data_IF_031780130106
#
_entry.id   IF_031780130106
#
_cell.length_a   1.000
_cell.length_b   1.000
_cell.length_c   1.000
_cell.angle_alpha   90.00
_cell.angle_beta   90.00
_cell.angle_gamma   90.00
#
_symmetry.space_group_name_H-M   'P 1'
#
loop_
_entity.id
_entity.type
_entity.pdbx_description
1 polymer ?
#
# COMPACT_ATOMS: atom_id res chain seq x y z
N UNK A 1 -12.80 10.10 -2.19
CA UNK A 1 -12.51 11.55 -2.24
C UNK A 1 -11.30 12.01 -3.22
N UNK A 2 -11.05 12.86 -4.19
CA UNK A 2 -10.16 13.82 -4.36
C UNK A 2 -9.96 14.67 -3.32
N UNK A 3 -10.93 15.31 -2.73
CA UNK A 3 -11.19 15.95 -1.76
C UNK A 3 -11.24 18.01 -2.33
N UNK A 4 -10.28 18.01 -3.40
CA UNK A 4 -10.69 19.38 -3.50
C UNK A 4 -12.12 20.08 -4.33
N UNK A 5 -13.05 19.07 -4.28
CA UNK A 5 -14.10 19.28 -4.92
C UNK A 5 -15.54 18.47 -4.65
N UNK A 6 -16.61 18.98 -4.08
CA UNK A 6 -17.29 17.88 -3.33
C UNK A 6 -18.93 19.20 -3.40
N UNK A 7 -19.69 17.95 -3.44
CA UNK A 7 -21.11 18.76 -2.70
C UNK A 7 -21.56 18.10 -1.34
N UNK A 8 -21.82 18.63 -0.66
CA UNK A 8 -22.48 17.85 0.55
C UNK A 8 -23.88 19.20 0.90
N UNK A 9 -24.66 18.17 1.64
CA UNK A 9 -25.79 19.20 2.50
C UNK A 9 -24.68 19.83 3.63
N UNK A 10 -25.23 20.77 4.11
CA UNK A 10 -24.86 21.71 4.69
C UNK A 10 -24.98 20.99 6.61
N UNK A 11 -26.26 20.44 6.74
CA UNK A 11 -26.47 20.00 8.16
C UNK A 11 -25.92 18.81 8.24
N UNK A 12 -25.56 17.71 6.95
CA UNK A 12 -25.03 16.49 7.19
C UNK A 12 -23.44 16.58 7.41
N UNK A 13 -22.59 17.97 6.53
CA UNK A 13 -21.17 18.26 6.75
C UNK A 13 -20.85 18.27 8.35
N UNK A 14 -21.80 18.99 8.91
CA UNK A 14 -21.66 18.99 10.45
C UNK A 14 -22.27 18.35 11.23
N UNK A 15 -23.00 17.79 11.02
CA UNK A 15 -23.18 16.17 11.78
C UNK A 15 -22.29 15.15 11.83
N UNK A 16 -21.77 15.16 10.76
CA UNK A 16 -20.81 14.34 10.87
C UNK A 16 -19.40 14.71 10.92
N UNK A 17 -19.38 16.03 11.52
CA UNK A 17 -17.93 16.37 12.59
C UNK A 17 -17.32 17.70 11.84
N UNK A 18 -17.82 17.85 10.45
CA UNK A 18 -16.72 18.90 9.47
C UNK A 18 -15.50 18.08 9.24
N UNK A 19 -14.35 18.83 8.69
CA UNK A 19 -13.20 18.22 9.07
C UNK A 19 -12.25 18.55 10.31
N UNK A 20 -10.99 17.60 10.43
CA UNK A 20 -10.33 17.45 11.78
C UNK A 20 -9.98 19.12 11.60
N UNK A 21 -10.29 19.93 13.20
CA UNK A 21 -9.97 21.37 13.21
C UNK A 21 -8.09 21.33 13.19
N UNK A 22 -7.69 19.85 14.20
CA UNK A 22 -6.21 19.96 13.98
C UNK A 22 -5.31 19.17 13.32
N UNK A 23 -6.37 19.39 12.00
CA UNK A 23 -5.18 19.01 10.78
C UNK A 23 -4.89 20.33 10.45
N UNK A 24 -3.73 20.47 9.48
CA UNK A 24 -2.45 21.71 9.12
C UNK A 24 -2.64 21.59 7.78
N UNK A 25 -2.87 22.79 7.35
CA UNK A 25 -2.51 23.01 5.41
C UNK A 25 -3.10 22.36 4.54
N UNK A 26 -2.22 20.86 4.56
CA UNK A 26 -2.47 20.24 3.40
C UNK A 26 -2.23 19.13 3.53
N UNK A 27 -3.29 18.13 3.04
CA UNK A 27 -2.50 16.51 3.16
C UNK A 27 -4.05 15.45 3.94
N UNK A 28 -4.03 14.41 3.75
CA UNK A 28 -4.69 13.23 4.44
C UNK A 28 -6.60 13.75 4.79
N UNK A 29 -6.73 15.32 4.41
CA UNK A 29 -8.28 15.29 4.94
C UNK A 29 -9.35 14.71 3.98
N UNK A 30 -8.72 14.83 2.47
CA UNK A 30 -10.12 14.25 1.68
C UNK A 30 -9.86 12.72 2.37
N UNK A 31 -8.80 12.10 3.13
CA UNK A 31 -9.18 10.41 3.23
C UNK A 31 -10.12 10.55 4.75
N UNK A 32 -9.74 11.53 4.88
CA UNK A 32 -10.21 11.37 6.71
C UNK A 32 -11.80 11.61 6.57
N UNK A 33 -12.15 12.30 5.77
CA UNK A 33 -13.90 12.84 5.38
C UNK A 33 -14.15 11.00 4.52
N UNK A 34 -13.27 10.81 3.62
CA UNK A 34 -14.01 9.69 3.06
C UNK A 34 -13.83 8.41 4.00
N UNK A 35 -13.09 8.14 4.51
CA UNK A 35 -13.44 6.94 5.67
C UNK A 35 -14.26 7.45 6.85
N UNK A 36 -14.78 8.26 7.20
CA UNK A 36 -15.72 8.72 8.16
C UNK A 36 -17.36 8.44 7.36
N UNK A 37 -16.99 9.33 6.69
CA UNK A 37 -18.39 9.31 5.60
C UNK A 37 -18.95 7.94 5.55
N UNK A 38 -17.87 7.14 4.77
CA UNK A 38 -18.52 6.12 4.55
C UNK A 38 -19.02 4.53 5.91
N UNK A 39 -18.22 4.91 7.34
CA UNK A 39 -17.99 4.20 7.76
C UNK A 39 -19.20 4.67 8.94
N UNK A 40 -19.51 5.94 8.93
CA UNK A 40 -20.54 6.50 9.46
C UNK A 40 -22.16 6.24 8.81
N UNK A 41 -22.05 5.41 8.04
CA UNK A 41 -23.48 5.58 7.27
C UNK A 41 -24.25 6.35 6.37
N UNK A 42 -22.94 7.60 5.64
CA UNK A 42 -23.12 8.30 4.11
C UNK A 42 -22.63 7.40 3.10
N UNK A 43 -22.33 8.17 2.30
CA UNK A 43 -21.99 7.13 0.74
C UNK A 43 -21.26 8.48 0.08
N UNK A 44 -20.27 8.50 -0.98
CA UNK A 44 -19.65 9.58 -1.90
C UNK A 44 -19.75 9.16 -3.12
N UNK A 45 -20.38 9.83 -3.98
CA UNK A 45 -20.72 9.59 -5.32
C UNK A 45 -19.93 10.23 -6.01
N UNK A 46 -19.65 9.81 -7.44
CA UNK A 46 -18.69 10.18 -8.44
C UNK A 46 -19.80 10.69 -9.72
N UNK A 47 -20.49 11.89 -10.21
CA UNK A 47 -21.59 12.13 -10.81
C UNK A 47 -20.80 12.63 -12.31
N UNK A 48 -20.98 11.58 -13.25
CA UNK A 48 -20.40 11.15 -14.50
C UNK A 48 -21.24 12.99 -15.23
N UNK A 49 -22.28 13.38 -15.02
CA UNK A 49 -22.92 14.61 -15.75
C UNK A 49 -22.24 15.66 -15.10
N UNK A 50 -22.05 15.84 -13.90
CA UNK A 50 -20.95 17.32 -13.22
C UNK A 50 -19.54 17.44 -13.22
N UNK A 51 -19.02 17.86 -14.68
CA UNK A 51 -17.66 18.35 -14.48
C UNK A 51 -17.22 19.60 -14.51
N UNK A 52 -16.03 19.50 -13.79
CA UNK A 52 -15.39 20.56 -13.36
C UNK A 52 -14.02 20.17 -13.70
N UNK A 53 -13.33 21.75 -14.50
CA UNK A 53 -11.99 21.23 -14.86
C UNK A 53 -10.88 22.09 -13.95
N UNK A 54 -9.63 20.94 -13.32
CA UNK A 54 -9.05 21.51 -12.37
C UNK A 54 -7.80 21.36 -13.07
N UNK A 55 -6.82 22.68 -12.57
CA UNK A 55 -5.64 22.92 -13.34
C UNK A 55 -4.44 22.00 -11.86
N UNK A 56 -3.92 20.95 -12.67
CA UNK A 56 -2.93 20.53 -11.78
C UNK A 56 -2.01 21.21 -12.06
N UNK A 57 -1.05 20.99 -10.83
CA UNK A 57 0.41 21.50 -10.56
C UNK A 57 1.53 20.48 -10.23
N UNK A 58 2.53 20.63 -10.84
CA UNK A 58 3.92 19.93 -10.16
C UNK A 58 4.00 19.91 -8.58
N UNK A 59 3.93 20.92 -7.99
CA UNK A 59 4.25 21.71 -6.46
C UNK A 59 3.66 22.63 -5.96
N UNK A 60 3.36 22.50 -5.11
CA UNK A 60 3.11 23.48 -3.87
C UNK A 60 3.72 24.97 -3.53
N UNK A 61 2.63 26.07 -4.09
CA UNK A 61 3.77 27.50 -4.44
C UNK A 61 3.48 27.73 -3.16
N UNK A 62 3.12 27.56 -1.71
CA UNK A 62 3.27 28.40 -0.71
C UNK A 62 3.83 27.31 0.29
N UNK A 63 4.64 28.44 1.64
CA UNK A 63 5.03 27.09 2.62
C UNK A 63 4.19 26.00 2.85
N UNK A 64 4.63 24.85 3.21
CA UNK A 64 4.21 23.99 3.57
C UNK A 64 4.48 23.58 5.10
N UNK A 65 5.21 24.68 5.97
CA UNK A 65 5.82 24.55 6.99
C UNK A 65 3.79 24.71 8.23
N UNK A 66 3.81 23.33 9.00
CA UNK A 66 2.81 24.12 9.89
C UNK A 66 3.39 24.52 11.05
N UNK A 67 2.33 24.36 11.87
CA UNK A 67 1.97 24.77 13.44
C UNK A 67 3.20 24.03 14.39
N UNK A 68 4.18 24.45 15.37
CA UNK A 68 5.07 24.30 15.90
C UNK A 68 6.78 23.80 14.67
N UNK A 69 6.48 24.60 13.57
CA UNK A 69 7.78 24.10 12.58
C UNK A 69 7.77 22.90 12.49
N UNK A 70 6.50 22.53 12.06
CA UNK A 70 6.17 21.09 11.62
C UNK A 70 5.96 21.05 9.88
N UNK A 71 7.27 20.43 9.26
CA UNK A 71 7.99 20.43 8.15
C UNK A 71 7.17 19.06 7.21
N UNK A 72 6.63 18.56 8.04
CA UNK A 72 5.77 17.01 7.53
C UNK A 72 3.95 16.89 7.64
N UNK A 73 3.55 18.49 7.54
CA UNK A 73 2.17 18.55 7.71
C UNK A 73 0.89 16.91 6.74
N UNK A 74 1.75 16.79 5.38
CA UNK A 74 1.03 15.78 5.36
C UNK A 74 1.37 14.32 6.07
N UNK A 75 2.42 14.35 6.19
CA UNK A 75 2.29 12.78 7.20
C UNK A 75 1.95 13.10 8.43
N UNK A 76 1.77 13.70 9.41
CA UNK A 76 1.04 14.70 10.85
C UNK A 76 -0.56 14.43 10.27
N UNK A 77 -0.71 15.00 9.10
CA UNK A 77 -2.17 14.92 9.08
C UNK A 77 -2.72 12.85 8.60
N UNK A 78 -1.84 12.98 7.90
CA UNK A 78 -2.42 11.13 7.36
C UNK A 78 -2.19 10.66 9.41
N UNK A 79 -1.40 10.94 9.94
CA UNK A 79 -1.08 10.02 11.12
C UNK A 79 -2.58 10.05 11.93
N UNK A 80 -2.82 11.49 12.03
CA UNK A 80 -4.19 11.85 12.69
C UNK A 80 -5.44 10.92 12.57
N UNK A 81 -5.57 10.80 10.91
CA UNK A 81 -6.29 9.99 10.16
C UNK A 81 -5.97 8.54 10.56
N UNK A 82 -5.33 7.94 10.71
CA UNK A 82 -4.62 6.47 10.85
C UNK A 82 -4.91 6.06 12.20
N UNK A 83 -4.52 6.87 13.22
CA UNK A 83 -5.18 6.41 14.84
C UNK A 83 -6.54 6.61 15.02
N UNK A 84 -7.17 7.42 14.22
CA UNK A 84 -8.70 7.33 14.56
C UNK A 84 -9.68 6.62 13.47
N UNK A 85 -9.02 6.48 12.65
CA UNK A 85 -9.99 5.64 11.57
C UNK A 85 -9.28 4.53 11.02
N UNK A 86 -8.35 4.40 11.28
CA UNK A 86 -7.84 2.68 10.37
C UNK A 86 -7.30 1.26 11.48
N UNK A 87 -8.19 1.53 12.68
CA UNK A 87 -7.70 0.72 13.64
C UNK A 87 -6.82 -0.28 13.51
N UNK A 88 -6.43 -1.32 13.36
CA UNK A 88 -5.44 -2.27 13.19
C UNK A 88 -4.48 -1.48 12.25
N UNK A 89 -5.31 -1.54 11.14
CA UNK A 89 -5.11 -1.55 9.56
C UNK A 89 -3.79 -0.42 9.14
N UNK A 90 -3.82 0.70 11.05
CA UNK A 90 -2.39 1.88 10.67
C UNK A 90 -1.18 1.33 10.85
N UNK A 91 -0.73 -0.27 11.08
CA UNK A 91 0.61 -0.98 10.89
C UNK A 91 0.51 -0.57 9.55
N UNK A 92 0.00 -0.58 8.38
CA UNK A 92 0.73 -0.83 7.07
C UNK A 92 0.52 0.46 6.49
N UNK A 93 0.16 1.68 7.03
CA UNK A 93 0.88 3.05 7.38
C UNK A 93 2.26 3.14 7.54
N UNK A 94 2.12 2.62 8.76
CA UNK A 94 3.43 2.72 9.47
C UNK A 94 4.48 1.78 9.35
N UNK A 95 4.75 0.92 8.31
CA UNK A 95 5.28 0.52 7.41
C UNK A 95 6.06 1.45 6.22
N UNK A 96 5.17 2.21 5.84
CA UNK A 96 5.84 3.32 4.90
C UNK A 96 6.04 4.93 5.68
N UNK A 97 5.62 4.83 6.69
CA UNK A 97 5.97 5.67 7.39
C UNK A 97 6.57 5.79 8.96
N UNK A 98 7.35 5.03 9.08
CA UNK A 98 7.64 4.21 10.27
C UNK A 98 8.31 6.15 11.39
N UNK A 99 8.96 6.75 10.51
CA UNK A 99 9.61 7.86 11.32
C UNK A 99 8.47 8.54 12.02
N UNK A 100 7.00 8.12 11.56
CA UNK A 100 5.99 8.77 11.97
C UNK A 100 5.28 8.10 13.26
N UNK A 101 5.71 7.08 14.04
CA UNK A 101 5.21 6.26 14.53
C UNK A 101 5.07 6.33 16.50
N UNK A 102 6.29 7.66 16.61
CA UNK A 102 6.84 8.38 17.86
C UNK A 102 6.48 10.15 18.05
N UNK A 103 5.85 9.97 16.83
CA UNK A 103 6.08 11.54 16.44
C UNK A 103 4.28 12.06 17.02
N UNK A 104 4.69 12.92 17.67
CA UNK A 104 3.49 13.74 18.76
C UNK A 104 2.21 14.19 17.32
N UNK A 105 0.98 14.22 17.26
CA UNK A 105 0.19 14.98 16.28
C UNK A 105 -1.15 15.56 17.10
N UNK A 106 -0.70 16.02 18.37
CA UNK A 106 -1.70 16.47 19.48
C UNK A 106 -2.80 16.09 19.52
N UNK A 107 -3.80 16.22 20.20
CA UNK A 107 -5.06 15.54 20.46
C UNK A 107 -6.16 15.21 19.08
N UNK A 108 -6.24 13.90 19.80
CA UNK A 108 -7.11 12.89 18.62
C UNK A 108 -8.83 12.69 20.11
N UNK A 109 -8.85 13.10 20.76
CA UNK A 109 -10.11 12.59 21.86
C UNK A 109 -11.20 13.00 21.28
N UNK A 110 -11.34 14.12 20.74
CA UNK A 110 -12.62 14.99 19.96
C UNK A 110 -13.19 13.88 19.02
N UNK A 111 -11.89 13.23 17.99
CA UNK A 111 -12.04 12.89 16.92
C UNK A 111 -12.67 11.26 17.06
N UNK A 112 -12.12 10.68 18.10
CA UNK A 112 -12.64 9.33 18.71
C UNK A 112 -14.05 9.52 19.19
N UNK A 113 -14.24 10.46 20.36
CA UNK A 113 -15.55 10.40 20.51
C UNK A 113 -16.77 10.55 19.21
N UNK A 114 -16.12 11.52 18.83
CA UNK A 114 -17.19 11.56 17.43
C UNK A 114 -17.31 10.20 16.80
N UNK A 115 -16.26 9.72 16.24
CA UNK A 115 -16.44 8.45 15.73
C UNK A 115 -17.49 7.33 16.83
N UNK A 116 -17.32 7.44 17.99
CA UNK A 116 -18.05 6.52 19.07
C UNK A 116 -19.55 7.25 19.01
N UNK A 117 -19.78 8.07 19.20
CA UNK A 117 -21.18 8.94 19.28
C UNK A 117 -21.61 8.59 17.88
N UNK A 118 -21.08 9.17 16.72
CA UNK A 118 -22.01 8.44 15.00
C UNK A 118 -21.68 6.77 15.65
N UNK A 119 -21.60 6.01 15.99
CA UNK A 119 -21.29 4.13 15.99
C UNK A 119 -21.03 4.04 14.89
N UNK A 120 -19.67 4.55 14.09
CA UNK A 120 -19.28 4.59 13.20
C UNK A 120 -18.69 2.70 13.19
N UNK A 121 -18.70 1.98 11.86
CA UNK A 121 -18.54 0.90 11.30
C UNK A 121 -16.79 0.39 12.09
N UNK A 122 -16.26 -0.65 11.63
CA UNK A 122 -14.41 -1.12 11.88
C UNK A 122 -13.99 -0.11 10.14
N UNK A 123 -12.82 -0.44 10.46
CA UNK A 123 -12.17 0.09 9.01
C UNK A 123 -11.90 -1.08 8.20
N UNK A 124 -12.48 -2.64 8.99
CA UNK A 124 -12.22 -4.08 8.17
C UNK A 124 -13.36 -3.75 7.57
N UNK A 125 -14.92 -3.15 8.04
CA UNK A 125 -16.09 -3.36 7.62
C UNK A 125 -15.88 -2.42 5.86
N UNK A 126 -14.93 -1.50 6.35
CA UNK A 126 -14.81 -0.08 4.97
C UNK A 126 -13.98 -1.25 3.63
N UNK A 127 -13.02 -2.14 4.08
CA UNK A 127 -12.58 -2.55 3.42
C UNK A 127 -13.40 -3.86 2.56
N UNK A 128 -13.80 -4.49 3.45
CA UNK A 128 -15.01 -5.53 3.22
C UNK A 128 -16.16 -5.27 1.89
N UNK A 129 -16.52 -4.12 2.50
CA UNK A 129 -18.11 -3.54 2.11
C UNK A 129 -17.42 -2.24 0.92
N UNK A 130 -16.66 -1.18 0.94
CA UNK A 130 -16.68 -0.25 0.34
C UNK A 130 -15.82 -0.34 -0.90
N UNK A 131 -14.60 -1.13 -0.62
CA UNK A 131 -13.29 -1.59 -1.50
C UNK A 131 -12.68 -2.80 -1.45
N UNK A 132 -13.72 -3.73 -1.55
CA UNK A 132 -13.48 -5.28 -1.67
C UNK A 132 -12.18 -5.63 -2.35
N UNK A 133 -12.06 -4.99 -3.46
CA UNK A 133 -11.34 -5.54 -4.70
C UNK A 133 -9.38 -4.97 -3.93
N UNK A 134 -9.79 -3.99 -2.97
CA UNK A 134 -8.17 -3.00 -2.40
C UNK A 134 -7.15 -4.90 -1.91
N UNK A 135 -6.32 -5.33 -2.08
CA UNK A 135 -5.26 -6.04 -1.65
C UNK A 135 -5.05 -5.61 -0.44
N UNK A 136 -4.52 -6.34 0.58
CA UNK A 136 -3.96 -6.46 1.87
C UNK A 136 -2.89 -7.07 1.79
N UNK A 137 -1.80 -6.11 2.30
CA UNK A 137 -0.85 -7.13 1.67
C UNK A 137 -0.09 -8.47 2.62
N UNK A 138 -0.91 -8.28 4.10
CA UNK A 138 -0.40 -8.94 4.86
C UNK A 138 -1.58 -10.12 5.48
N UNK A 139 -2.42 -10.09 4.88
CA UNK A 139 -4.03 -10.85 5.25
C UNK A 139 -4.24 -11.48 3.60
N UNK A 140 -4.56 -12.95 4.45
CA UNK A 140 -4.74 -13.66 3.27
C UNK A 140 -4.03 -14.37 2.26
N UNK A 141 -2.57 -13.92 2.80
CA UNK A 141 -1.02 -14.27 1.85
C UNK A 141 -0.23 -15.51 2.71
N UNK A 142 0.19 -16.39 1.70
CA UNK A 142 1.24 -17.40 2.38
C UNK A 142 2.45 -16.63 2.43
N UNK A 143 2.98 -15.60 2.17
CA UNK A 143 3.98 -14.80 2.88
C UNK A 143 4.25 -13.37 2.65
N UNK A 144 4.60 -13.00 3.07
CA UNK A 144 5.15 -11.13 3.45
C UNK A 144 6.45 -10.52 3.70
N UNK A 145 6.91 -9.31 2.95
CA UNK A 145 7.72 -8.53 3.48
C UNK A 145 8.82 -8.31 2.85
N UNK A 146 10.20 -7.88 3.56
CA UNK A 146 11.25 -7.82 2.47
C UNK A 146 11.55 -9.01 2.02
N UNK A 147 11.88 -9.18 0.15
CA UNK A 147 12.30 -10.34 0.18
C UNK A 147 14.09 -10.72 0.16
N UNK A 148 14.71 -11.02 0.93
CA UNK A 148 16.47 -11.48 0.71
C UNK A 148 16.59 -12.54 0.71
N UNK A 149 18.16 -12.22 -0.17
CA UNK A 149 19.04 -13.67 -0.44
C UNK A 149 19.77 -13.54 0.32
N UNK A 150 20.62 -14.71 1.09
CA UNK A 150 21.56 -15.18 1.83
C UNK A 150 22.59 -14.35 2.13
N UNK A 151 23.22 -13.27 1.01
CA UNK A 151 23.99 -12.42 0.43
C UNK A 151 23.46 -10.98 1.19
N UNK A 152 22.12 -10.58 1.96
CA UNK A 152 21.97 -9.78 2.23
C UNK A 152 21.53 -8.84 1.28
N UNK A 153 21.12 -9.10 0.02
CA UNK A 153 20.50 -8.30 -0.81
C UNK A 153 19.32 -8.97 -1.05
N UNK A 154 18.43 -7.80 -1.22
CA UNK A 154 16.53 -7.51 -0.69
C UNK A 154 15.80 -7.38 -2.54
N UNK A 155 15.05 -8.05 -2.72
CA UNK A 155 14.04 -7.71 -3.93
C UNK A 155 13.57 -6.26 -3.64
N UNK A 156 13.70 -4.69 -4.55
CA UNK A 156 13.74 -3.92 -4.69
C UNK A 156 13.24 -3.40 -5.78
N UNK A 157 12.48 -2.27 -5.82
CA UNK A 157 11.96 -1.37 -7.24
C UNK A 157 12.83 -0.60 -7.35
N UNK A 158 14.26 -0.66 -7.09
CA UNK A 158 15.69 0.45 -7.02
C UNK A 158 14.47 1.89 -6.96
N UNK A 159 14.00 2.22 -5.72
CA UNK A 159 13.44 3.58 -5.74
C UNK A 159 12.24 3.38 -6.45
N UNK A 160 11.71 3.23 -7.58
CA UNK A 160 10.66 3.54 -8.51
C UNK A 160 9.56 3.29 -7.87
N UNK A 161 9.20 2.42 -6.42
CA UNK A 161 8.52 2.78 -6.10
C UNK A 161 8.36 2.67 -4.49
N UNK A 162 7.38 3.44 -3.78
CA UNK A 162 7.58 3.97 -2.44
C UNK A 162 7.23 2.97 -1.55
N UNK A 163 7.09 1.29 -1.71
CA UNK A 163 6.96 -0.17 -1.32
C UNK A 163 8.29 -0.74 -1.64
N UNK A 164 8.81 -1.23 -0.27
CA UNK A 164 10.24 -2.03 -0.37
C UNK A 164 9.57 -3.83 -0.08
N UNK A 165 8.05 -4.08 0.19
CA UNK A 165 7.59 -4.95 1.00
C UNK A 165 6.79 -5.76 -0.34
N UNK A 166 7.00 -7.02 -0.69
CA UNK A 166 6.15 -7.58 -1.59
C UNK A 166 5.43 -8.84 -0.82
N UNK A 167 4.43 -9.72 -1.18
CA UNK A 167 3.55 -10.60 -0.57
C UNK A 167 3.45 -11.96 -1.85
N UNK A 168 3.51 -13.16 -1.43
CA UNK A 168 3.05 -14.24 -2.03
C UNK A 168 1.09 -14.54 -1.85
N UNK A 169 0.67 -13.94 -2.83
CA UNK A 169 -0.91 -14.17 -2.70
C UNK A 169 -1.91 -15.18 -2.81
N UNK A 170 -2.70 -15.54 -2.35
CA UNK A 170 -3.26 -17.17 -2.71
C UNK A 170 -3.77 -17.48 -3.78
N UNK A 171 -3.39 -16.82 -4.34
CA UNK A 171 -3.36 -16.66 -6.15
C UNK A 171 -2.13 -17.31 -6.83
N UNK A 172 -1.23 -17.39 -5.32
CA UNK A 172 0.66 -17.68 -5.52
C UNK A 172 0.89 -16.39 -6.35
N UNK A 173 0.50 -15.31 -6.39
CA UNK A 173 1.36 -14.31 -7.15
C UNK A 173 2.44 -13.31 -6.07
N UNK A 174 3.81 -13.12 -6.91
CA UNK A 174 4.24 -12.48 -6.36
C UNK A 174 4.22 -11.31 -6.82
N UNK A 175 3.86 -10.68 -6.13
CA UNK A 175 2.97 -8.78 -5.88
C UNK A 175 3.54 -8.18 -4.90
N UNK A 176 2.80 -6.84 -5.44
CA UNK A 176 2.79 -5.41 -4.73
C UNK A 176 1.17 -5.16 -4.98
N UNK A 177 1.08 -5.04 -3.89
CA UNK A 177 -0.50 -4.29 -3.88
C UNK A 177 -1.53 -4.62 -5.13
N UNK A 178 -1.39 -3.55 -6.56
CA UNK A 178 -1.83 -3.89 -7.49
C UNK A 178 -1.11 -4.45 -8.83
N UNK A 179 0.69 -4.87 -8.70
CA UNK A 179 1.26 -4.75 -9.38
C UNK A 179 1.95 -6.11 -9.34
N UNK A 180 1.91 -7.18 -10.50
CA UNK A 180 2.52 -8.47 -10.28
C UNK A 180 3.71 -8.83 -11.06
N UNK A 181 4.65 -9.55 -10.42
CA UNK A 181 5.99 -9.71 -10.61
C UNK A 181 5.58 -10.91 -12.10
N UNK A 182 6.37 -10.72 -13.29
CA UNK A 182 6.35 -11.39 -14.74
C UNK A 182 8.06 -11.36 -14.99
N UNK A 183 7.97 -12.60 -15.90
CA UNK A 183 8.49 -12.44 -17.02
C UNK A 183 8.75 -11.38 -17.91
N UNK A 184 9.93 -10.45 -18.14
CA UNK A 184 9.85 -9.47 -19.21
C UNK A 184 11.04 -10.63 -20.59
N UNK A 185 11.93 -9.27 -21.13
CA UNK A 185 12.18 -9.43 -22.57
C UNK A 185 13.42 -10.87 -22.11
N UNK A 186 13.76 -11.69 -23.26
CA UNK A 186 15.03 -12.16 -22.87
C UNK A 186 16.66 -11.55 -23.37
N UNK A 187 16.94 -11.61 -22.23
CA UNK A 187 18.35 -11.20 -21.75
C UNK A 187 19.83 -11.62 -22.55
N UNK A 188 19.44 -13.30 -22.14
CA UNK A 188 20.49 -14.21 -23.34
C UNK A 188 19.43 -15.48 -23.28
N UNK A 189 19.94 -16.69 -23.71
CA UNK A 189 19.37 -18.06 -23.85
C UNK A 189 19.66 -18.37 -22.32
N UNK A 190 18.12 -18.80 -21.93
CA UNK A 190 17.72 -19.07 -20.77
C UNK A 190 17.89 -17.84 -19.50
N UNK A 191 17.91 -16.78 -19.91
CA UNK A 191 17.88 -15.52 -18.84
C UNK A 191 17.01 -14.24 -19.52
N UNK A 192 15.82 -14.59 -18.39
CA UNK A 192 14.90 -13.34 -19.21
C UNK A 192 14.55 -12.07 -18.06
N UNK A 193 14.57 -10.91 -18.30
CA UNK A 193 14.17 -9.62 -16.91
C UNK A 193 13.39 -10.08 -16.50
N UNK A 194 12.64 -8.92 -15.08
CA UNK A 194 11.53 -8.86 -14.49
C UNK A 194 11.20 -7.73 -14.42
N UNK A 195 9.74 -7.48 -15.16
CA UNK A 195 8.75 -6.87 -14.62
C UNK A 195 7.79 -6.82 -13.44
N UNK A 196 7.58 -5.66 -13.37
CA UNK A 196 6.12 -5.20 -12.74
C UNK A 196 5.12 -4.96 -13.69
N UNK A 197 3.92 -5.38 -14.17
CA UNK A 197 2.81 -5.58 -14.25
C UNK A 197 1.48 -5.19 -13.32
N UNK A 198 0.61 -4.60 -13.62
CA UNK A 198 -0.84 -4.90 -13.23
C UNK A 198 -1.22 -6.50 -13.14
N UNK A 199 -1.67 -6.79 -11.92
CA UNK A 199 -2.27 -7.77 -11.59
C UNK A 199 -3.86 -8.47 -12.25
N UNK A 200 -3.90 -9.36 -12.94
CA UNK A 200 -5.04 -9.53 -13.26
C UNK A 200 -5.39 -11.20 -12.91
N UNK A 201 -6.43 -10.78 -12.39
CA UNK A 201 -7.26 -11.91 -11.72
C UNK A 201 -7.71 -13.04 -12.51
N UNK A 202 -8.37 -12.50 -13.47
CA UNK A 202 -8.63 -14.20 -14.10
C UNK A 202 -7.38 -14.90 -14.74
N UNK A 203 -6.20 -14.09 -14.86
CA UNK A 203 -5.40 -14.98 -15.26
C UNK A 203 -3.74 -14.71 -14.61
N UNK A 204 -3.72 -15.14 -13.25
CA UNK A 204 -2.91 -15.42 -12.02
C UNK A 204 -1.58 -15.50 -12.62
N UNK A 205 -0.75 -14.39 -12.49
CA UNK A 205 1.13 -14.93 -12.62
C UNK A 205 1.28 -16.11 -11.48
N UNK A 206 1.60 -17.28 -11.84
CA UNK A 206 1.71 -18.25 -10.58
C UNK A 206 3.30 -18.47 -10.05
N UNK A 207 3.39 -18.40 -8.95
CA UNK A 207 4.69 -18.54 -8.43
C UNK A 207 4.80 -19.26 -7.31
N UNK A 208 5.41 -20.23 -7.27
CA UNK A 208 5.65 -21.20 -6.04
C UNK A 208 6.72 -21.10 -5.50
N UNK A 209 6.82 -21.37 -4.39
CA UNK A 209 7.71 -20.78 -3.01
C UNK A 209 8.00 -21.38 -1.65
N UNK A 210 8.60 -22.19 -1.27
CA UNK A 210 9.04 -22.74 -0.05
C UNK A 210 10.00 -21.81 1.11
N UNK A 211 9.45 -21.86 2.41
CA UNK A 211 10.63 -21.06 3.31
C UNK A 211 11.85 -21.59 2.76
N UNK A 212 12.60 -20.28 2.32
CA UNK A 212 13.92 -20.39 1.91
C UNK A 212 14.53 -21.04 0.96
N UNK A 213 13.59 -21.17 0.34
CA UNK A 213 14.01 -21.84 -1.29
C UNK A 213 13.53 -20.88 -2.19
N UNK A 214 13.39 -21.31 -3.62
CA UNK A 214 12.99 -21.09 -4.50
C UNK A 214 12.00 -20.21 -4.67
N UNK A 215 11.63 -18.85 -5.90
CA UNK A 215 10.50 -18.48 -6.48
C UNK A 215 10.52 -18.82 -7.43
N UNK A 216 10.06 -19.77 -7.88
CA UNK A 216 9.86 -20.18 -8.93
C UNK A 216 8.83 -19.89 -10.20
N UNK A 217 8.62 -19.38 -11.31
CA UNK A 217 7.46 -18.67 -11.63
C UNK A 217 6.75 -20.48 -12.77
N UNK A 218 5.99 -20.42 -12.52
CA UNK A 218 4.91 -21.96 -12.17
C UNK A 218 5.00 -22.67 -14.20
N UNK A 219 4.40 -21.75 -14.68
CA UNK A 219 3.77 -21.78 -16.03
C UNK A 219 5.24 -21.90 -17.06
N UNK A 220 6.71 -21.30 -16.55
CA UNK A 220 7.81 -21.12 -17.22
C UNK A 220 8.99 -22.16 -16.73
N UNK A 221 8.67 -22.61 -15.68
CA UNK A 221 9.70 -23.53 -14.56
C UNK A 221 11.15 -22.15 -14.62
N UNK A 222 11.43 -20.80 -14.48
CA UNK A 222 11.92 -19.97 -14.35
C UNK A 222 12.23 -19.60 -12.96
N UNK A 223 13.18 -19.58 -12.27
CA UNK A 223 13.18 -19.09 -11.12
C UNK A 223 13.90 -17.86 -10.58
N UNK A 224 13.63 -16.77 -9.80
CA UNK A 224 14.24 -15.61 -9.77
C UNK A 224 15.39 -16.08 -8.73
N UNK A 225 16.88 -15.28 -10.03
CA UNK A 225 17.69 -15.15 -9.86
C UNK A 225 18.98 -13.95 -9.80
N UNK A 226 20.20 -14.16 -8.59
CA UNK A 226 20.49 -13.15 -7.96
C UNK A 226 22.13 -13.22 -8.67
N UNK A 227 22.11 -14.33 -9.11
CA UNK A 227 23.71 -14.87 -10.06
C UNK A 227 24.42 -13.64 -11.02
N UNK A 228 25.90 -12.93 -10.50
CA UNK A 228 26.48 -11.80 -10.29
C UNK A 228 25.70 -10.60 -10.66
N UNK A 229 24.82 -10.28 -10.09
CA UNK A 229 24.35 -8.96 -9.44
C UNK A 229 24.53 -8.60 -7.92
N UNK A 230 25.10 -7.08 -8.32
CA UNK A 230 25.46 -6.33 -7.11
C UNK A 230 24.41 -5.64 -6.52
N UNK A 231 24.51 -4.87 -5.49
CA UNK A 231 22.90 -3.83 -5.09
C UNK A 231 22.96 -3.03 -6.11
N UNK A 232 21.55 -2.48 -6.52
CA UNK A 232 21.84 -1.62 -7.68
C UNK A 232 21.03 -2.28 -9.56
N UNK A 233 21.28 -3.51 -9.09
CA UNK A 233 21.16 -4.10 -10.31
C UNK A 233 19.55 -5.02 -10.58
N UNK A 234 19.32 -4.95 -11.72
CA UNK A 234 17.72 -5.65 -11.76
C UNK A 234 17.95 -7.31 -11.79
N UNK A 235 17.27 -7.62 -11.41
CA UNK A 235 16.90 -9.15 -10.89
C UNK A 235 16.51 -9.53 -12.04
N UNK A 236 16.62 -11.47 -12.26
CA UNK A 236 16.26 -11.76 -13.78
C UNK A 236 15.59 -13.60 -13.20
N UNK A 237 15.11 -13.86 -14.29
CA UNK A 237 14.94 -15.05 -14.18
C UNK A 237 15.41 -16.13 -15.08
N UNK A 238 15.84 -16.95 -14.51
CA UNK A 238 16.70 -18.21 -14.96
C UNK A 238 16.23 -19.23 -14.76
N UNK A 239 16.78 -20.47 -15.14
CA UNK A 239 16.47 -21.66 -15.25
C UNK A 239 16.98 -22.06 -13.63
N UNK A 240 15.84 -22.75 -13.08
CA UNK A 240 15.68 -23.21 -11.80
C UNK A 240 16.93 -24.22 -11.67
N UNK A 241 17.85 -24.58 -10.87
CA UNK A 241 18.75 -25.00 -10.64
C UNK A 241 18.98 -25.14 -8.86
N UNK A 242 19.40 -26.68 -8.21
CA UNK A 242 18.89 -27.35 -6.66
C UNK A 242 20.40 -26.82 -6.12
N UNK A 243 19.95 -26.11 -4.95
CA UNK A 243 21.37 -25.75 -3.76
C UNK A 243 21.25 -24.41 -4.43
N UNK A 244 21.58 -24.12 -5.38
CA UNK A 244 21.61 -22.62 -6.05
C UNK A 244 21.90 -21.10 -4.95
N UNK A 245 22.87 -20.80 -4.41
CA UNK A 245 22.23 -19.76 -3.38
C UNK A 245 21.95 -18.44 -3.65
N UNK A 246 22.22 -18.31 -5.32
CA UNK A 246 21.58 -16.97 -5.57
C UNK A 246 20.25 -16.99 -5.76
N UNK A 247 19.47 -18.32 -5.94
CA UNK A 247 18.21 -18.04 -5.83
C UNK A 247 17.50 -18.68 -4.53
N UNK A 248 17.78 -18.81 -4.13
CA UNK A 248 17.23 -18.77 -2.12
C UNK A 248 16.92 -17.79 -1.99
N UNK A 249 15.85 -17.64 -1.63
CA UNK A 249 15.08 -16.53 -0.98
C UNK A 249 13.94 -16.46 0.12
N UNK A 250 13.96 -15.28 0.89
CA UNK A 250 13.12 -15.19 2.55
C UNK A 250 12.41 -14.07 2.89
N UNK A 251 11.31 -14.56 3.00
CA UNK A 251 10.42 -13.42 3.38
C UNK A 251 10.59 -12.84 4.77
N UNK A 252 10.17 -11.92 5.03
CA UNK A 252 10.21 -11.90 6.75
C UNK A 252 9.00 -12.45 7.55
N UNK A 253 8.04 -12.65 6.98
CA UNK A 253 6.58 -13.90 7.42
C UNK A 253 6.45 -14.74 6.52
N UNK A 254 5.89 -15.91 7.19
CA UNK A 254 5.01 -16.74 6.57
C UNK A 254 4.15 -17.30 6.98
N UNK A 255 2.91 -17.00 6.64
CA UNK A 255 1.16 -17.51 7.13
C UNK A 255 1.56 -18.90 6.68
N UNK A 256 0.78 -19.61 7.72
CA UNK A 256 -0.06 -21.22 7.83
C UNK A 256 -1.22 -20.55 6.86
N UNK A 257 -1.77 -21.03 6.15
CA UNK A 257 -3.15 -20.57 5.53
C UNK A 257 -4.25 -22.06 5.75
N UNK A 258 -5.31 -22.21 6.30
CA UNK A 258 -6.18 -22.85 6.48
C UNK A 258 -7.00 -23.65 4.97
#
# INVERSE_FOLDING_TARGET
MAGGLFAANREYFFEVGGYDEEMDIWGGENLEISFRVWMCGGSIELIPCSHVGHIFRSGHPYDMTGRNNNKDVHGTNSKRLAEVWMDDYKRLFYVHRMGLVNTDVGDLTERKKLRERLQCKSFKWFLENVIPQKFIPDENVFAYGHVRTERDLCLDTLQRLENKMFSISRQHELRRESTCVEVGEQLRPGVYSVILQECVDEQPIEFEHERGGRIRHKKRGLCLDVENILSGGDVTLARCEEGKASQQWTFDKYFQID
#
